data_IF_782230321305
#
_entry.id   IF_782230321305
#
_cell.length_a   1.000
_cell.length_b   1.000
_cell.length_c   1.000
_cell.angle_alpha   90.00
_cell.angle_beta   90.00
_cell.angle_gamma   90.00
#
_symmetry.space_group_name_H-M   'P 1'
#
loop_
_entity.id
_entity.type
_entity.pdbx_description
1 polymer ?
#
# COMPACT_ATOMS: atom_id res chain seq x y z
N UNK A 1 -10.53 4.37 -17.87
CA UNK A 1 -9.83 2.92 -17.50
C UNK A 1 -9.58 2.78 -15.86
N UNK A 2 -10.18 1.77 -15.57
CA UNK A 2 -9.70 1.19 -14.02
C UNK A 2 -8.49 0.68 -14.12
N UNK A 3 -7.60 0.88 -13.50
CA UNK A 3 -6.89 0.44 -12.71
C UNK A 3 -6.79 -0.39 -11.82
N UNK A 4 -6.27 -1.99 -11.59
CA UNK A 4 -6.01 -2.54 -10.59
C UNK A 4 -5.19 -2.53 -9.98
N UNK A 5 -4.40 -2.79 -9.27
CA UNK A 5 -2.67 -3.10 -8.46
C UNK A 5 -2.88 -3.29 -7.34
N UNK A 6 -1.95 -4.05 -7.12
CA UNK A 6 -1.30 -4.96 -5.77
C UNK A 6 -0.01 -4.20 -5.12
N UNK A 7 0.36 -3.14 -4.50
CA UNK A 7 1.20 -2.25 -4.01
C UNK A 7 2.24 -3.24 -3.03
N UNK A 8 3.31 -3.52 -2.99
CA UNK A 8 4.19 -3.81 -2.17
C UNK A 8 5.28 -3.08 -1.57
N UNK A 9 5.50 -2.59 -0.23
CA UNK A 9 6.59 -2.42 -0.22
C UNK A 9 7.40 -2.65 0.07
N UNK A 10 9.14 -2.69 -0.01
CA UNK A 10 10.15 -3.53 0.27
C UNK A 10 12.15 -3.09 0.56
N UNK A 11 12.26 -3.23 0.71
CA UNK A 11 13.70 -3.37 0.04
C UNK A 11 14.66 -3.69 -0.88
N UNK A 12 16.23 -3.42 -1.04
CA UNK A 12 16.61 -3.70 -2.32
C UNK A 12 17.24 -5.05 -2.05
N UNK A 13 17.22 -5.53 -1.06
CA UNK A 13 17.88 -7.37 -0.66
C UNK A 13 16.19 -8.00 -1.77
N UNK A 14 15.24 -7.80 -1.85
CA UNK A 14 13.90 -8.37 -2.07
C UNK A 14 13.71 -8.11 -3.45
N UNK A 15 14.70 -7.52 -3.78
CA UNK A 15 14.24 -6.01 -5.31
C UNK A 15 15.46 -7.44 -6.06
N UNK A 16 16.45 -7.35 -5.31
CA UNK A 16 17.60 -8.71 -5.77
C UNK A 16 17.28 -10.00 -6.02
N UNK A 17 16.74 -10.77 -5.52
CA UNK A 17 15.81 -11.92 -5.17
C UNK A 17 14.47 -11.88 -5.99
N UNK A 18 14.11 -10.67 -6.06
CA UNK A 18 12.55 -11.03 -6.64
C UNK A 18 12.73 -11.14 -8.60
N UNK A 19 13.56 -10.49 -8.82
CA UNK A 19 14.28 -9.79 -10.15
C UNK A 19 15.14 -11.09 -10.71
N UNK A 20 15.50 -12.24 -9.71
CA UNK A 20 15.98 -13.75 -9.58
C UNK A 20 14.92 -14.30 -10.34
N UNK A 21 14.26 -14.35 -9.56
CA UNK A 21 13.09 -14.92 -9.63
C UNK A 21 12.03 -15.21 -11.11
N UNK A 22 11.65 -13.40 -11.40
CA UNK A 22 11.29 -13.22 -12.64
C UNK A 22 12.04 -13.71 -14.19
N UNK A 23 13.32 -14.16 -13.78
CA UNK A 23 14.08 -14.48 -15.03
C UNK A 23 14.00 -16.03 -15.11
N UNK A 24 12.89 -16.66 -14.05
CA UNK A 24 12.06 -18.15 -14.47
C UNK A 24 11.23 -18.02 -15.60
N UNK A 25 10.36 -16.97 -15.33
CA UNK A 25 9.05 -16.78 -15.45
C UNK A 25 9.28 -16.82 -17.65
N UNK A 26 8.05 -16.84 -18.33
CA UNK A 26 8.00 -16.52 -19.63
C UNK A 26 7.72 -14.89 -19.66
N UNK A 27 8.60 -13.87 -19.73
CA UNK A 27 8.20 -12.32 -19.98
C UNK A 27 7.81 -12.30 -21.69
N UNK A 28 6.58 -11.49 -22.00
CA UNK A 28 6.37 -10.63 -22.77
C UNK A 28 7.18 -9.44 -23.11
N UNK A 29 7.48 -9.33 -22.20
CA UNK A 29 8.30 -8.03 -22.34
C UNK A 29 9.00 -7.20 -21.05
N UNK A 30 10.27 -6.75 -21.13
CA UNK A 30 11.42 -6.42 -19.62
C UNK A 30 11.77 -4.75 -20.74
N UNK A 31 11.67 -3.82 -20.26
CA UNK A 31 12.28 -2.41 -20.02
C UNK A 31 12.59 -1.74 -18.95
N UNK A 32 13.33 -0.86 -18.43
CA UNK A 32 13.16 0.06 -17.64
C UNK A 32 13.12 1.25 -18.45
N UNK A 33 13.04 2.70 -17.13
CA UNK A 33 12.28 3.94 -17.68
C UNK A 33 13.03 4.70 -16.40
N UNK A 34 13.67 5.90 -16.91
CA UNK A 34 13.38 6.94 -15.81
C UNK A 34 12.11 7.39 -15.46
N UNK A 35 11.77 7.77 -14.98
CA UNK A 35 10.54 8.59 -14.05
C UNK A 35 10.25 9.38 -13.59
N UNK A 36 10.05 11.15 -13.96
CA UNK A 36 9.97 11.57 -13.31
C UNK A 36 8.90 12.62 -13.18
N UNK A 37 8.07 12.71 -12.38
CA UNK A 37 7.14 12.71 -11.78
C UNK A 37 6.77 14.65 -11.52
N UNK A 38 6.02 15.50 -11.77
CA UNK A 38 5.85 16.42 -10.78
C UNK A 38 3.93 16.53 -10.58
N UNK A 39 3.62 16.64 -9.56
CA UNK A 39 2.12 16.71 -8.97
C UNK A 39 1.68 17.96 -8.66
N UNK A 40 1.28 18.56 -9.43
CA UNK A 40 0.19 19.51 -9.02
C UNK A 40 -0.82 19.78 -8.34
N UNK A 41 -1.76 20.90 -8.00
CA UNK A 41 -2.84 20.93 -7.17
C UNK A 41 -2.75 22.41 -7.34
N UNK A 42 -4.00 22.98 -6.91
CA UNK A 42 -4.61 24.47 -7.02
C UNK A 42 -4.18 24.74 -5.53
N UNK A 43 -4.17 25.82 -5.20
CA UNK A 43 -3.49 26.94 -4.44
C UNK A 43 -4.28 25.88 -2.91
N UNK A 44 -6.02 26.21 -3.08
CA UNK A 44 -6.61 25.31 -1.95
C UNK A 44 -6.91 24.03 -1.66
N UNK A 45 -5.81 23.23 -2.50
CA UNK A 45 -5.66 21.60 -2.74
C UNK A 45 -6.49 20.72 -3.19
N UNK A 46 -7.25 21.25 -4.46
CA UNK A 46 -8.81 20.58 -4.55
C UNK A 46 -8.49 19.04 -4.97
N UNK A 47 -7.47 19.00 -5.85
CA UNK A 47 -7.36 17.54 -6.34
C UNK A 47 -6.93 16.46 -4.96
N UNK A 48 -6.71 17.11 -4.09
CA UNK A 48 -5.92 16.50 -2.40
C UNK A 48 -7.26 15.76 -1.64
N UNK A 49 -7.73 16.83 -1.61
CA UNK A 49 -8.88 17.11 -0.92
C UNK A 49 -9.71 15.91 -1.87
N UNK A 50 -9.75 16.15 -2.96
CA UNK A 50 -10.99 15.14 -3.31
C UNK A 50 -10.38 13.91 -3.53
N UNK A 51 -9.14 13.44 -2.57
CA UNK A 51 -8.45 12.09 -3.22
C UNK A 51 -7.90 11.65 -4.15
N UNK A 52 -7.69 12.78 -5.09
CA UNK A 52 -7.10 12.52 -6.36
C UNK A 52 -5.57 13.04 -6.35
N UNK A 53 -5.35 13.13 -7.95
CA UNK A 53 -3.46 12.68 -8.07
C UNK A 53 -3.40 13.63 -9.41
N UNK A 54 -2.91 14.75 -9.57
CA UNK A 54 -2.84 15.15 -11.12
C UNK A 54 -1.11 14.79 -10.91
N UNK A 55 -0.60 14.56 -12.01
CA UNK A 55 0.62 15.08 -12.52
C UNK A 55 0.91 14.71 -14.04
N UNK A 56 2.11 14.94 -14.12
CA UNK A 56 2.73 15.18 -15.56
C UNK A 56 4.02 14.28 -15.19
N UNK A 57 4.45 13.45 -15.79
CA UNK A 57 5.44 12.55 -15.98
C UNK A 57 6.13 12.55 -17.09
N UNK A 58 7.30 12.78 -16.71
CA UNK A 58 8.23 12.45 -17.98
C UNK A 58 9.45 11.13 -18.59
N UNK A 59 9.12 10.50 -19.30
CA UNK A 59 9.44 8.92 -19.60
C UNK A 59 10.73 9.20 -20.88
N UNK A 60 11.43 9.11 -21.22
CA UNK A 60 12.66 9.51 -22.14
C UNK A 60 12.18 10.44 -22.95
N UNK A 61 11.84 11.83 -22.25
CA UNK A 61 10.97 12.83 -23.20
C UNK A 61 10.06 12.68 -23.62
N UNK A 62 9.15 11.74 -23.36
CA UNK A 62 7.67 11.86 -23.59
C UNK A 62 7.25 12.52 -22.44
N UNK A 63 6.26 13.39 -22.60
CA UNK A 63 5.34 13.84 -21.13
C UNK A 63 4.15 13.58 -21.32
N UNK A 64 3.12 13.08 -20.26
CA UNK A 64 2.07 12.62 -20.25
C UNK A 64 1.26 13.23 -18.96
N UNK A 65 0.61 13.49 -18.67
CA UNK A 65 -0.62 14.15 -17.93
C UNK A 65 -1.40 13.17 -17.18
N UNK A 66 -1.34 12.73 -15.98
CA UNK A 66 -2.13 12.01 -15.08
C UNK A 66 -3.02 12.25 -14.73
N UNK A 67 -4.30 11.82 -14.48
CA UNK A 67 -5.60 12.19 -13.39
C UNK A 67 -5.74 10.60 -12.63
N UNK A 68 -5.53 10.63 -11.58
CA UNK A 68 -6.40 9.48 -10.58
C UNK A 68 -7.23 9.36 -9.69
N UNK A 69 -8.38 9.49 -9.86
CA UNK A 69 -9.59 9.94 -9.22
C UNK A 69 -10.08 9.50 -7.95
N UNK A 70 -10.60 9.94 -7.19
CA UNK A 70 -11.18 8.63 -5.47
C UNK A 70 -11.14 7.15 -6.78
N UNK A 71 -10.37 6.21 -5.70
CA UNK A 71 -10.99 5.12 -5.98
C UNK A 71 -11.37 3.78 -4.50
N UNK A 72 -10.89 2.91 -4.45
CA UNK A 72 -11.16 1.98 -3.27
C UNK A 72 -9.93 1.19 -3.47
N UNK A 73 -9.37 1.28 -1.69
CA UNK A 73 -8.06 0.52 -1.73
C UNK A 73 -8.70 -0.39 -0.43
N UNK A 74 -7.63 -1.60 -0.78
CA UNK A 74 -8.03 -2.69 0.73
C UNK A 74 -6.77 -3.73 0.51
N UNK A 75 -6.05 -3.54 1.54
CA UNK A 75 -5.01 -4.51 2.09
C UNK A 75 -3.89 -4.11 0.84
N UNK A 76 -3.83 -2.28 0.19
CA UNK A 76 -2.83 -2.67 -0.77
C UNK A 76 -3.02 -2.84 -2.46
N UNK A 77 -4.25 -3.68 -2.66
CA UNK A 77 -5.01 -3.47 -3.65
C UNK A 77 -5.55 -2.02 -4.20
N UNK A 78 -5.30 -1.68 -5.01
CA UNK A 78 -5.97 -0.20 -5.71
C UNK A 78 -6.84 -0.53 -6.55
N UNK A 79 -7.81 0.32 -6.69
CA UNK A 79 -8.69 -0.03 -7.82
C UNK A 79 -9.49 1.45 -7.69
N UNK A 80 -9.10 1.94 -8.87
CA UNK A 80 -9.28 3.40 -9.25
C UNK A 80 -9.56 3.31 -10.66
N UNK A 81 -9.96 4.54 -11.34
CA UNK A 81 -10.33 5.29 -12.68
C UNK A 81 -8.81 6.02 -12.59
N UNK A 82 -8.63 5.97 -13.98
CA UNK A 82 -7.15 6.81 -13.99
C UNK A 82 -7.12 7.24 -15.84
N UNK A 83 -6.94 8.42 -15.72
CA UNK A 83 -7.35 8.85 -17.15
C UNK A 83 -5.70 9.84 -17.54
N UNK A 84 -5.41 9.26 -18.94
CA UNK A 84 -3.44 9.59 -19.36
C UNK A 84 -3.88 10.42 -20.44
N UNK A 85 -3.35 11.60 -21.14
CA UNK A 85 -3.04 12.41 -21.90
C UNK A 85 -1.35 12.59 -21.65
N UNK A 86 -1.20 12.56 -23.74
CA UNK A 86 0.01 13.12 -23.92
C UNK A 86 0.09 14.34 -24.12
N UNK A 87 1.22 15.20 -23.57
CA UNK A 87 1.40 16.16 -23.33
C UNK A 87 2.63 16.58 -24.76
N UNK A 88 2.54 17.84 -25.22
CA UNK A 88 3.99 18.00 -25.97
C UNK A 88 5.03 18.97 -25.60
N UNK A 89 4.27 19.37 -24.14
CA UNK A 89 5.38 20.55 -22.88
C UNK A 89 5.03 19.79 -21.87
N UNK A 90 6.11 19.95 -20.68
CA UNK A 90 5.95 19.54 -19.48
C UNK A 90 5.11 20.35 -18.51
N UNK A 91 3.66 21.55 -19.50
CA UNK A 91 2.79 21.94 -18.38
C UNK A 91 1.20 21.08 -18.32
N UNK A 92 0.89 20.90 -17.55
CA UNK A 92 -0.62 20.84 -17.50
C UNK A 92 -1.40 21.58 -18.20
N UNK A 93 -2.40 20.77 -18.87
CA UNK A 93 -3.42 21.33 -19.69
C UNK A 93 -4.85 20.09 -19.28
N UNK A 94 -5.19 20.73 -18.74
CA UNK A 94 -6.59 20.16 -18.04
C UNK A 94 -7.41 20.67 -19.04
N UNK A 95 -7.30 21.24 -20.20
CA UNK A 95 -8.57 20.97 -21.17
C UNK A 95 -8.51 19.51 -21.95
N UNK A 96 -7.22 19.26 -21.71
CA UNK A 96 -7.27 17.87 -22.51
C UNK A 96 -8.60 16.67 -22.15
N UNK A 97 -8.57 16.90 -20.88
CA UNK A 97 -9.44 15.62 -20.20
C UNK A 97 -10.79 16.08 -21.10
N UNK A 98 -10.99 16.76 -21.47
CA UNK A 98 -12.82 17.02 -22.23
C UNK A 98 -12.91 15.60 -23.10
N UNK A 99 -11.70 15.07 -23.65
CA UNK A 99 -11.71 13.97 -23.96
C UNK A 99 -12.09 12.60 -23.39
N UNK A 100 -12.75 12.84 -21.89
CA UNK A 100 -13.27 11.72 -21.19
C UNK A 100 -14.90 12.06 -20.78
N UNK A 101 -15.59 11.90 -21.16
CA UNK A 101 -16.71 12.25 -20.97
C UNK A 101 -17.46 11.58 -19.75
N UNK A 102 -16.93 10.42 -19.09
CA UNK A 102 -17.07 10.05 -17.29
C UNK A 102 -16.59 11.12 -16.30
N UNK A 103 -15.49 11.72 -16.84
CA UNK A 103 -14.50 12.70 -15.99
C UNK A 103 -15.63 13.72 -15.53
N UNK A 104 -16.26 13.46 -14.44
CA UNK A 104 -16.89 15.26 -13.39
C UNK A 104 -15.95 15.36 -12.99
N UNK A 105 -15.18 16.80 -12.71
CA UNK A 105 -15.03 17.69 -12.09
C UNK A 105 -16.07 18.66 -11.17
N UNK A 106 -15.85 18.84 -9.95
CA UNK A 106 -16.68 19.87 -9.38
C UNK A 106 -16.82 21.11 -10.01
N UNK A 107 -15.10 21.16 -10.14
CA UNK A 107 -14.82 22.55 -10.73
C UNK A 107 -14.51 23.32 -12.38
N UNK A 108 -14.75 23.41 -13.18
CA UNK A 108 -14.65 24.19 -14.50
C UNK A 108 -13.12 23.83 -14.77
N UNK A 109 -12.40 23.15 -15.50
CA UNK A 109 -11.14 23.08 -16.03
C UNK A 109 -10.50 24.48 -15.74
N UNK A 110 -11.27 25.35 -16.30
CA UNK A 110 -10.33 26.82 -16.41
C UNK A 110 -10.32 27.15 -15.65
N UNK A 111 -11.26 27.36 -14.26
CA UNK A 111 -10.88 27.68 -13.08
C UNK A 111 -9.69 26.76 -12.30
N UNK A 112 -9.61 25.70 -12.24
CA UNK A 112 -8.78 24.96 -11.91
C UNK A 112 -7.37 25.16 -12.47
N UNK A 113 -6.97 25.26 -14.06
CA UNK A 113 -6.04 25.59 -14.56
C UNK A 113 -5.03 26.81 -14.25
N UNK A 114 -6.34 27.82 -13.73
CA UNK A 114 -5.99 29.19 -13.25
C UNK A 114 -4.96 29.27 -12.29
N UNK A 115 -5.42 28.29 -10.88
CA UNK A 115 -4.75 27.95 -9.87
C UNK A 115 -3.56 26.79 -9.63
N UNK A 116 -3.46 26.24 -10.72
CA UNK A 116 -2.56 25.26 -10.63
C UNK A 116 -1.14 25.64 -10.69
N UNK A 117 -0.40 25.05 -9.17
CA UNK A 117 1.18 24.96 -8.84
C UNK A 117 1.87 23.52 -8.34
N UNK A 118 3.17 23.63 -9.15
CA UNK A 118 3.37 22.16 -8.20
C UNK A 118 3.72 22.16 -6.75
N UNK A 119 3.65 20.83 -6.51
CA UNK A 119 3.57 20.53 -4.83
C UNK A 119 4.52 20.09 -4.67
N UNK A 120 5.14 18.70 -5.46
CA UNK A 120 6.10 17.46 -5.18
C UNK A 120 6.16 16.86 -6.44
N UNK A 121 7.82 16.54 -6.38
CA UNK A 121 7.96 15.28 -7.32
C UNK A 121 8.51 13.78 -7.08
N UNK A 122 8.01 12.95 -7.74
CA UNK A 122 8.78 11.48 -7.65
C UNK A 122 9.53 11.31 -8.91
N UNK A 123 11.30 11.19 -8.37
CA UNK A 123 11.99 10.78 -9.30
C UNK A 123 12.83 9.24 -8.97
N UNK A 124 12.24 8.35 -9.98
CA UNK A 124 12.73 7.19 -9.62
C UNK A 124 13.34 6.03 -11.02
N UNK A 125 13.80 4.98 -10.47
CA UNK A 125 13.83 4.15 -11.77
C UNK A 125 13.06 3.15 -11.82
N UNK A 126 12.01 2.93 -13.10
CA UNK A 126 10.95 1.97 -13.13
C UNK A 126 11.32 0.58 -13.88
N UNK A 127 11.66 -0.64 -13.29
CA UNK A 127 11.99 -1.63 -14.19
C UNK A 127 10.49 -2.62 -14.27
N UNK A 128 10.03 -2.70 -15.85
CA UNK A 128 8.89 -3.47 -16.41
C UNK A 128 8.95 -4.47 -16.39
N UNK A 129 8.35 -5.70 -15.85
CA UNK A 129 8.29 -6.96 -16.48
C UNK A 129 6.66 -7.21 -17.06
N UNK A 130 6.44 -7.49 -18.60
CA UNK A 130 5.25 -7.72 -18.59
C UNK A 130 5.32 -9.67 -18.80
N UNK A 131 4.21 -10.29 -18.12
CA UNK A 131 4.31 -11.50 -18.30
C UNK A 131 2.73 -12.09 -19.00
N UNK A 132 2.77 -13.48 -18.82
CA UNK A 132 1.16 -13.75 -18.48
C UNK A 132 1.53 -15.51 -17.69
N UNK A 133 0.63 -15.31 -17.09
CA UNK A 133 0.59 -16.35 -16.18
C UNK A 133 -0.03 -18.14 -17.04
N UNK A 134 -0.27 -19.15 -16.68
CA UNK A 134 -0.48 -20.40 -17.23
C UNK A 134 -2.05 -20.19 -17.11
N UNK A 135 -2.33 -19.96 -16.94
CA UNK A 135 -4.00 -19.46 -17.51
C UNK A 135 -4.45 -18.01 -17.79
N UNK A 136 -3.65 -17.21 -18.81
CA UNK A 136 -3.65 -16.68 -19.44
C UNK A 136 -3.84 -15.08 -18.97
N UNK A 137 -3.84 -14.99 -17.90
CA UNK A 137 -4.18 -13.16 -17.13
C UNK A 137 -2.45 -13.08 -17.22
N UNK A 138 -2.42 -11.83 -17.60
CA UNK A 138 -1.47 -10.59 -17.76
C UNK A 138 -1.40 -9.85 -16.76
N UNK A 139 -0.13 -9.83 -16.17
CA UNK A 139 0.22 -9.16 -15.10
C UNK A 139 1.68 -7.63 -15.78
N UNK A 140 1.73 -6.69 -15.67
CA UNK A 140 2.73 -5.61 -15.18
C UNK A 140 3.45 -5.81 -14.01
N UNK A 141 4.61 -6.29 -13.93
CA UNK A 141 5.26 -6.17 -12.46
C UNK A 141 5.96 -4.93 -12.62
N UNK A 142 5.87 -3.83 -12.12
CA UNK A 142 6.73 -2.31 -12.17
C UNK A 142 7.68 -2.37 -10.10
N UNK A 143 9.04 -2.36 -10.56
CA UNK A 143 9.81 -2.16 -9.38
C UNK A 143 10.32 -0.38 -9.57
N UNK A 144 9.90 -0.20 -8.45
CA UNK A 144 10.33 1.11 -8.12
C UNK A 144 11.20 1.65 -7.41
N UNK A 145 12.08 2.36 -7.76
CA UNK A 145 13.60 2.90 -6.56
C UNK A 145 13.63 4.70 -7.29
N UNK A 146 13.86 5.11 -5.81
CA UNK A 146 14.24 6.71 -6.26
C UNK A 146 13.83 7.38 -5.09
N UNK A 147 13.25 8.37 -4.97
CA UNK A 147 12.92 9.47 -3.76
C UNK A 147 11.49 10.54 -4.20
N UNK A 148 10.75 10.38 -3.29
CA UNK A 148 10.04 11.84 -3.31
C UNK A 148 10.58 13.46 -2.72
N UNK A 149 10.56 14.05 -3.19
CA UNK A 149 11.03 15.27 -3.25
C UNK A 149 9.69 16.10 -2.84
N UNK A 150 9.87 16.93 -1.64
CA UNK A 150 9.07 18.35 -1.39
C UNK A 150 9.72 19.22 -0.28
N UNK A 151 9.91 20.56 -1.08
CA UNK A 151 10.25 21.44 0.12
C UNK A 151 11.93 21.01 0.03
N UNK A 152 12.57 21.06 0.92
CA UNK A 152 13.91 21.00 1.29
C UNK A 152 14.21 18.84 1.82
N UNK A 153 12.84 18.59 1.47
CA UNK A 153 12.48 17.10 2.59
C UNK A 153 12.66 16.02 1.13
N UNK A 154 12.93 14.88 1.73
CA UNK A 154 12.69 13.78 0.94
C UNK A 154 12.25 12.32 1.48
N UNK A 155 12.25 11.64 1.01
CA UNK A 155 11.82 9.91 1.41
C UNK A 155 11.81 9.02 0.29
N UNK A 156 12.27 7.87 0.97
CA UNK A 156 13.45 7.28 -0.59
C UNK A 156 11.38 6.22 -1.10
N UNK A 157 11.48 5.94 -2.57
CA UNK A 157 10.40 4.81 -2.74
C UNK A 157 11.52 3.51 -3.28
N UNK A 158 10.74 2.52 -2.71
CA UNK A 158 11.22 1.04 -2.86
C UNK A 158 10.03 0.22 -2.58
N UNK A 159 9.19 0.40 -3.88
CA UNK A 159 7.91 -0.98 -4.07
C UNK A 159 7.78 -1.40 -5.14
N UNK A 160 6.94 -2.61 -5.35
CA UNK A 160 6.38 -3.50 -5.88
C UNK A 160 5.58 -3.02 -6.43
N UNK A 161 4.71 -3.08 -7.54
CA UNK A 161 3.18 -3.17 -8.02
C UNK A 161 3.11 -4.39 -8.96
N UNK A 162 2.39 -4.73 -8.59
CA UNK A 162 1.35 -6.01 -9.85
C UNK A 162 0.29 -5.60 -10.20
N UNK A 163 0.01 -4.80 -11.64
CA UNK A 163 -0.53 -4.21 -12.29
C UNK A 163 -2.05 -5.42 -12.93
N UNK A 164 -2.95 -5.49 -12.79
CA UNK A 164 -3.92 -6.47 -13.63
C UNK A 164 -3.98 -5.85 -15.19
N UNK A 165 -3.47 -6.46 -16.25
CA UNK A 165 -3.82 -5.85 -17.57
C UNK A 165 -5.17 -6.46 -18.38
N UNK A 166 -4.79 -8.04 -17.91
CA UNK A 166 -6.25 -8.46 -18.63
C UNK A 166 -6.27 -9.78 -17.36
N UNK A 167 -7.68 -10.57 -17.11
CA UNK A 167 -7.76 -11.76 -16.60
C UNK A 167 -8.74 -11.12 -15.07
N UNK A 168 -7.98 -12.11 -14.25
CA UNK A 168 -8.77 -12.08 -13.08
C UNK A 168 -8.29 -11.36 -11.62
N UNK A 169 -8.16 -10.70 -10.88
CA UNK A 169 -7.44 -10.16 -9.13
C UNK A 169 -7.04 -11.89 -8.70
N UNK A 170 -7.88 -13.06 -8.41
CA UNK A 170 -7.50 -13.89 -7.88
C UNK A 170 -5.88 -14.27 -8.59
N UNK A 171 -5.91 -14.44 -9.94
CA UNK A 171 -4.75 -14.79 -10.36
C UNK A 171 -3.64 -13.92 -9.81
N UNK A 172 -4.04 -13.14 -9.96
CA UNK A 172 -2.56 -11.65 -9.69
C UNK A 172 -2.59 -12.04 -8.69
N UNK A 173 -3.32 -12.28 -7.28
CA UNK A 173 -2.86 -12.68 -5.86
C UNK A 173 -2.06 -14.24 -5.92
N UNK A 174 -2.66 -14.55 -6.80
CA UNK A 174 -2.12 -16.11 -6.49
C UNK A 174 -0.50 -16.12 -7.32
N UNK A 175 -0.22 -15.33 -8.11
CA UNK A 175 0.89 -15.12 -8.82
C UNK A 175 1.84 -14.59 -7.29
N UNK A 176 0.74 -13.45 -7.01
CA UNK A 176 2.44 -13.05 -5.89
C UNK A 176 2.59 -13.48 -4.99
N UNK A 177 1.56 -14.75 -4.19
CA UNK A 177 1.98 -16.19 -3.51
C UNK A 177 3.13 -16.56 -4.04
N UNK A 178 3.80 -17.16 -4.97
CA UNK A 178 4.84 -17.32 -5.21
C UNK A 178 6.07 -16.82 -4.86
N UNK A 179 6.24 -15.80 -3.96
CA UNK A 179 7.34 -14.75 -3.53
C UNK A 179 7.36 -14.75 -2.36
N UNK A 180 6.26 -15.65 -1.70
CA UNK A 180 6.16 -15.02 0.09
C UNK A 180 7.16 -15.80 0.69
N UNK A 181 8.24 -16.69 0.24
CA UNK A 181 9.15 -16.83 0.62
C UNK A 181 10.31 -16.18 1.01
N UNK A 182 10.03 -15.02 0.17
CA UNK A 182 10.79 -13.83 0.26
C UNK A 182 10.56 -12.58 1.86
N UNK A 183 11.35 -12.52 2.78
CA UNK A 183 11.26 -11.64 3.80
C UNK A 183 11.32 -10.44 3.27
N UNK A 184 10.78 -9.50 4.17
CA UNK A 184 10.94 -8.02 3.79
C UNK A 184 9.95 -7.35 2.78
N UNK A 185 8.66 -7.84 2.39
CA UNK A 185 7.31 -7.31 1.82
C UNK A 185 6.46 -7.22 2.65
N UNK A 186 5.91 -5.88 2.75
CA UNK A 186 4.48 -5.50 3.12
C UNK A 186 3.29 -4.83 2.24
N UNK A 187 2.55 -5.47 2.71
CA UNK A 187 1.20 -4.15 1.89
C UNK A 187 1.36 -3.07 1.77
N UNK A 188 1.72 -2.25 0.80
CA UNK A 188 1.82 -0.95 0.49
C UNK A 188 0.45 0.07 -0.15
N UNK A 189 -0.25 0.54 0.91
CA UNK A 189 -1.98 0.66 1.72
C UNK A 189 -1.57 2.26 1.24
N UNK A 190 -0.47 2.92 1.21
CA UNK A 190 0.00 4.73 1.06
C UNK A 190 0.55 4.96 -0.27
N UNK A 191 -0.31 5.63 -1.34
CA UNK A 191 0.25 5.76 -2.55
C UNK A 191 1.57 6.87 -2.55
N UNK A 192 2.38 6.86 -3.46
CA UNK A 192 3.57 7.73 -3.98
C UNK A 192 2.38 9.38 -3.43
N UNK A 193 2.00 9.07 -4.45
CA UNK A 193 0.83 10.83 -3.99
C UNK A 193 0.50 11.46 -2.18
N UNK A 194 -0.09 10.20 -2.19
CA UNK A 194 -0.83 10.71 -0.58
C UNK A 194 1.11 10.70 0.28
N UNK A 195 1.86 10.44 0.11
CA UNK A 195 3.30 10.48 0.65
C UNK A 195 3.72 11.73 0.43
N UNK A 196 3.72 12.29 -0.93
CA UNK A 196 4.26 13.35 -1.59
C UNK A 196 3.61 14.38 -0.66
N UNK A 197 2.22 14.24 -0.70
CA UNK A 197 1.23 15.72 0.14
C UNK A 197 1.26 16.10 1.13
N UNK A 198 1.77 14.76 2.22
CA UNK A 198 2.28 14.72 3.58
C UNK A 198 4.02 15.64 3.51
N UNK A 199 4.57 14.98 2.97
CA UNK A 199 6.12 15.81 2.65
C UNK A 199 6.08 17.05 2.21
N UNK A 200 5.00 17.58 1.32
CA UNK A 200 4.88 18.73 1.61
C UNK A 200 4.25 19.80 2.44
N UNK A 201 3.08 18.82 3.74
CA UNK A 201 2.57 19.39 4.24
C UNK A 201 1.25 20.12 4.35
N UNK A 202 0.90 19.17 2.85
CA UNK A 202 -0.65 19.50 2.29
C UNK A 202 -1.21 18.86 3.49
N UNK A 203 -1.22 17.61 3.54
CA UNK A 203 -2.26 16.70 4.60
C UNK A 203 -1.26 16.57 6.07
N UNK A 204 -1.86 16.33 6.95
CA UNK A 204 -1.48 16.06 8.25
C UNK A 204 -0.54 15.48 8.68
N UNK A 205 0.35 15.06 9.60
CA UNK A 205 0.93 14.20 10.19
C UNK A 205 -0.12 13.36 10.34
N UNK A 206 0.39 11.92 10.31
CA UNK A 206 -0.24 10.91 10.94
C UNK A 206 -0.29 10.41 12.37
N UNK A 207 -1.17 10.58 13.14
CA UNK A 207 -1.76 10.14 14.28
C UNK A 207 -1.39 8.96 14.75
N UNK A 208 -0.84 8.39 15.75
CA UNK A 208 -1.13 6.97 16.25
C UNK A 208 -2.39 6.82 16.38
N UNK A 209 -2.80 5.54 16.05
CA UNK A 209 -4.25 4.92 16.78
C UNK A 209 -4.30 4.60 18.31
N UNK A 210 -5.32 5.06 18.03
CA UNK A 210 -5.59 4.82 19.74
C UNK A 210 -6.61 3.40 20.14
N UNK A 211 -6.19 2.97 21.06
CA UNK A 211 -6.93 1.78 22.03
C UNK A 211 -8.79 1.97 21.29
N UNK A 212 -9.07 2.91 21.38
CA UNK A 212 -10.62 3.56 21.84
C UNK A 212 -11.03 2.59 20.14
N UNK A 213 -10.53 2.87 19.24
CA UNK A 213 -10.66 2.16 18.18
C UNK A 213 -10.52 0.59 17.75
N UNK A 214 -10.26 0.11 19.06
CA UNK A 214 -10.19 -1.37 19.42
C UNK A 214 -11.61 -1.78 20.36
N UNK A 215 -11.92 -0.58 21.44
CA UNK A 215 -13.07 -1.15 21.91
C UNK A 215 -14.03 -0.80 20.77
N UNK A 216 -14.49 -0.03 19.89
CA UNK A 216 -15.38 0.22 19.13
C UNK A 216 -15.73 -0.93 18.28
N UNK A 217 -14.34 -1.68 17.61
CA UNK A 217 -14.44 -2.86 17.00
C UNK A 217 -15.14 -4.19 17.94
N UNK A 218 -14.55 -4.52 19.19
CA UNK A 218 -15.30 -5.11 20.39
C UNK A 218 -16.92 -4.46 20.71
N UNK A 219 -17.17 -3.44 20.93
CA UNK A 219 -18.91 -3.16 20.58
C UNK A 219 -19.79 -3.52 19.36
N UNK A 220 -18.89 -3.63 18.27
CA UNK A 220 -19.63 -3.62 17.25
C UNK A 220 -20.50 -5.38 17.21
N UNK A 221 -21.57 -5.51 17.01
CA UNK A 221 -22.39 -6.73 16.61
C UNK A 221 -21.97 -7.37 15.25
N UNK A 222 -21.83 -8.50 15.39
CA UNK A 222 -21.50 -9.21 13.76
C UNK A 222 -23.22 -9.76 13.30
N UNK A 223 -23.43 -10.30 12.31
CA UNK A 223 -24.91 -11.21 12.21
C UNK A 223 -23.98 -12.45 11.29
N UNK A 224 -22.59 -12.42 11.15
CA UNK A 224 -22.10 -13.61 10.73
C UNK A 224 -20.82 -13.83 10.44
N UNK A 225 -20.20 -14.81 11.08
CA UNK A 225 -18.54 -15.19 11.23
C UNK A 225 -17.76 -14.68 9.91
N UNK A 226 -18.43 -14.54 8.89
CA UNK A 226 -17.58 -13.91 7.42
C UNK A 226 -17.30 -11.99 7.98
N UNK A 227 -18.90 -11.56 8.39
CA UNK A 227 -18.88 -9.93 8.67
C UNK A 227 -17.32 -10.16 9.71
N UNK A 228 -17.90 -10.46 10.83
CA UNK A 228 -16.31 -10.72 11.52
C UNK A 228 -15.51 -10.84 11.53
N UNK A 229 -14.65 -11.77 10.67
CA UNK A 229 -13.56 -11.44 10.22
C UNK A 229 -13.15 -10.81 9.30
N UNK A 230 -14.12 -10.33 8.33
CA UNK A 230 -13.32 -9.12 7.26
C UNK A 230 -13.17 -7.87 8.33
N UNK A 231 -14.51 -7.28 9.32
CA UNK A 231 -14.28 -6.51 10.40
C UNK A 231 -12.92 -6.41 10.62
N UNK A 232 -12.30 -7.53 11.40
CA UNK A 232 -11.22 -7.57 11.84
C UNK A 232 -10.07 -8.01 10.99
N UNK A 233 -10.23 -7.87 10.18
CA UNK A 233 -8.73 -7.82 8.67
C UNK A 233 -9.28 -6.29 8.74
N UNK A 234 -10.28 -5.77 8.03
CA UNK A 234 -10.26 -3.93 7.88
C UNK A 234 -9.36 -3.11 9.66
N UNK A 235 -9.89 -3.55 10.57
CA UNK A 235 -8.60 -3.19 11.75
C UNK A 235 -7.45 -3.12 11.83
N UNK A 236 -6.91 -4.68 11.07
CA UNK A 236 -5.75 -4.52 11.17
C UNK A 236 -4.91 -4.08 9.72
N UNK A 237 -5.96 -4.21 8.46
CA UNK A 237 -5.88 -3.51 7.60
C UNK A 237 -5.35 -1.40 7.91
N UNK A 238 -5.79 -0.89 8.72
CA UNK A 238 -5.78 0.28 9.25
C UNK A 238 -4.70 0.25 10.28
N UNK A 239 -4.74 -0.85 10.91
CA UNK A 239 -3.43 -0.47 11.91
C UNK A 239 -2.26 -0.83 11.14
N UNK A 240 -2.06 -1.56 10.04
CA UNK A 240 -0.53 -1.67 9.13
C UNK A 240 -0.67 -0.23 8.80
N UNK A 241 -2.09 -0.01 7.72
CA UNK A 241 -1.62 1.46 7.16
C UNK A 241 -1.49 2.70 8.17
N UNK A 242 -1.81 2.64 9.63
CA UNK A 242 -0.86 3.85 10.39
C UNK A 242 0.56 3.65 10.71
N UNK A 243 1.09 1.86 10.78
CA UNK A 243 2.25 1.91 10.70
C UNK A 243 2.74 2.51 9.52
N UNK A 244 2.40 2.21 8.05
CA UNK A 244 3.26 2.95 7.30
C UNK A 244 3.48 4.40 7.37
N UNK A 245 2.30 5.03 8.10
CA UNK A 245 2.27 6.60 7.87
C UNK A 245 2.87 7.21 9.28
N UNK A 246 3.28 6.20 10.43
CA UNK A 246 4.21 7.14 10.91
C UNK A 246 5.52 7.45 10.99
N UNK A 247 6.00 8.26 11.81
CA UNK A 247 7.15 8.67 11.57
C UNK A 247 7.90 7.87 12.86
N UNK A 248 8.50 6.82 12.69
CA UNK A 248 8.68 6.06 13.64
C UNK A 248 10.03 6.59 14.37
N UNK A 249 10.93 7.20 13.67
CA UNK A 249 11.98 7.70 14.60
C UNK A 249 11.17 8.66 15.75
N UNK A 250 10.62 9.25 15.30
CA UNK A 250 9.61 10.44 16.14
C UNK A 250 8.72 9.70 17.65
N UNK A 251 8.22 8.30 16.91
CA UNK A 251 7.23 7.93 18.10
C UNK A 251 8.28 6.77 18.73
N UNK A 252 9.66 6.40 18.47
CA UNK A 252 10.61 5.56 19.03
C UNK A 252 11.69 7.33 20.13
N UNK A 253 11.17 8.38 20.52
CA UNK A 253 11.34 9.27 21.06
C UNK A 253 10.26 9.06 22.69
N UNK A 254 9.36 8.75 22.66
CA UNK A 254 8.27 8.21 23.46
C UNK A 254 8.26 6.79 23.72
N UNK A 255 8.57 6.24 24.96
CA UNK A 255 8.00 5.41 25.98
C UNK A 255 6.40 4.70 25.40
N UNK A 256 6.13 5.94 25.81
CA UNK A 256 4.32 6.19 25.72
C UNK A 256 3.58 5.62 24.54
N UNK A 257 4.05 6.37 23.13
CA UNK A 257 3.87 5.83 22.00
C UNK A 257 4.31 4.55 21.50
N UNK A 258 5.69 4.24 21.80
CA UNK A 258 5.83 3.06 21.28
C UNK A 258 4.88 2.15 21.86
N UNK A 259 4.96 2.02 23.51
CA UNK A 259 4.31 1.21 24.02
C UNK A 259 2.82 0.93 23.33
N UNK A 260 1.87 1.86 23.22
CA UNK A 260 0.77 2.08 22.75
C UNK A 260 0.59 1.57 21.45
N UNK A 261 1.59 1.64 20.66
CA UNK A 261 1.85 0.79 19.56
C UNK A 261 1.87 -0.11 19.23
N UNK A 262 2.86 -1.14 19.77
CA UNK A 262 3.17 -2.54 20.60
C UNK A 262 1.73 -3.06 21.29
N UNK A 263 0.92 -2.23 21.96
CA UNK A 263 -0.17 -2.99 22.82
C UNK A 263 -1.08 -2.81 21.50
N UNK A 264 -1.19 -2.49 20.80
CA UNK A 264 -2.38 -2.33 19.91
C UNK A 264 -2.26 -3.89 18.67
N UNK A 265 -1.00 -4.31 18.57
CA UNK A 265 -0.85 -5.11 17.74
C UNK A 265 -1.25 -6.57 18.59
N UNK A 266 -0.45 -6.41 20.04
CA UNK A 266 -0.59 -7.31 21.08
C UNK A 266 -2.28 -7.56 21.07
N UNK A 267 -3.34 -6.63 21.32
CA UNK A 267 -4.44 -6.81 21.17
C UNK A 267 -4.95 -7.61 20.37
N UNK A 268 -5.02 -7.00 19.41
CA UNK A 268 -5.80 -7.95 17.78
C UNK A 268 -4.92 -9.32 18.00
N UNK A 269 -3.89 -9.92 18.04
CA UNK A 269 -3.38 -10.90 17.83
C UNK A 269 -3.93 -11.88 18.99
N UNK A 270 -3.80 -11.40 19.91
CA UNK A 270 -4.44 -12.24 21.37
C UNK A 270 -5.97 -12.58 21.17
N UNK A 271 -6.44 -11.51 20.51
CA UNK A 271 -7.84 -12.04 20.25
C UNK A 271 -8.34 -13.08 19.32
N UNK A 272 -7.18 -12.72 18.45
CA UNK A 272 -7.58 -13.60 16.77
C UNK A 272 -6.90 -15.02 17.28
N UNK A 273 -6.02 -15.42 18.38
CA UNK A 273 -5.82 -16.38 19.26
C UNK A 273 -6.73 -17.10 19.91
N UNK A 274 -7.55 -16.00 20.34
CA UNK A 274 -8.70 -16.40 21.57
C UNK A 274 -9.92 -16.89 20.38
N UNK A 275 -10.12 -16.32 19.10
CA UNK A 275 -11.30 -16.76 18.45
C UNK A 275 -10.69 -17.63 16.89
N UNK A 276 -10.36 -18.64 17.60
CA UNK A 276 -9.57 -19.82 16.34
C UNK A 276 -10.96 -20.26 15.33
N UNK A 277 -11.95 -20.22 16.06
CA UNK A 277 -13.46 -20.81 15.62
C UNK A 277 -14.21 -19.95 14.45
N UNK A 278 -13.65 -18.70 14.40
CA UNK A 278 -13.88 -17.89 13.30
C UNK A 278 -13.18 -17.84 12.26
N UNK A 279 -11.88 -18.90 12.17
CA UNK A 279 -11.07 -19.23 11.24
C UNK A 279 -11.73 -20.78 10.62
N UNK A 280 -11.74 -21.06 11.41
CA UNK A 280 -12.41 -23.05 11.31
C UNK A 280 -13.90 -22.64 10.68
N UNK A 281 -15.00 -22.17 10.48
CA UNK A 281 -16.06 -21.78 10.28
C UNK A 281 -16.14 -21.53 9.08
N UNK A 282 -15.05 -20.70 8.09
CA UNK A 282 -15.44 -19.94 7.04
C UNK A 282 -14.28 -20.69 6.07
N UNK A 283 -13.43 -21.33 6.46
CA UNK A 283 -12.07 -21.70 5.10
C UNK A 283 -12.14 -23.30 5.78
N UNK A 284 -11.98 -24.64 4.92
CA UNK A 284 -11.37 -25.84 4.79
C UNK A 284 -10.67 -25.77 5.78
N UNK A 285 -9.81 -26.88 6.30
CA UNK A 285 -8.99 -27.33 7.50
C UNK A 285 -7.71 -26.70 7.00
N UNK A 286 -7.18 -27.27 6.31
CA UNK A 286 -5.55 -26.91 5.28
C UNK A 286 -5.38 -24.97 5.57
N UNK A 287 -6.56 -24.44 4.99
CA UNK A 287 -6.29 -22.87 5.20
C UNK A 287 -6.94 -22.42 6.57
N UNK A 288 -7.57 -22.62 7.70
CA UNK A 288 -7.83 -22.44 8.86
C UNK A 288 -6.54 -22.90 9.90
N UNK A 289 -5.91 -24.31 9.75
CA UNK A 289 -4.70 -24.47 10.16
C UNK A 289 -3.64 -23.56 9.96
N UNK A 290 -3.94 -23.04 8.72
CA UNK A 290 -2.29 -22.51 8.68
C UNK A 290 -2.71 -20.43 8.93
N UNK A 291 -3.51 -20.73 9.03
CA UNK A 291 -4.35 -19.23 9.33
C UNK A 291 -4.20 -19.03 10.81
N UNK A 292 -4.18 -20.06 11.70
CA UNK A 292 -4.44 -20.53 13.02
C UNK A 292 -2.73 -20.09 13.92
N UNK A 293 -1.59 -21.07 12.48
CA UNK A 293 -0.52 -21.04 13.10
C UNK A 293 0.13 -19.75 12.95
N UNK A 294 -0.27 -19.09 11.83
CA UNK A 294 0.32 -17.86 11.42
C UNK A 294 -0.53 -16.50 12.67
N UNK A 295 -1.27 -16.24 12.86
CA UNK A 295 -1.71 -15.87 14.05
C UNK A 295 -0.90 -15.82 15.80
N UNK A 296 -0.65 -17.39 15.95
CA UNK A 296 -0.46 -18.23 17.08
C UNK A 296 1.39 -17.33 17.13
N UNK A 297 1.86 -17.61 15.78
CA UNK A 297 3.19 -17.62 15.57
C UNK A 297 3.65 -15.86 15.58
N UNK A 298 2.61 -15.09 14.95
CA UNK A 298 2.98 -13.21 15.45
C UNK A 298 2.43 -13.16 16.40
N UNK A 299 1.43 -13.68 17.44
CA UNK A 299 1.42 -12.95 18.83
C UNK A 299 2.58 -13.63 19.85
N UNK A 300 3.40 -14.79 19.23
CA UNK A 300 4.41 -14.72 20.25
C UNK A 300 5.81 -14.27 19.65
N UNK A 301 5.81 -13.90 18.44
CA UNK A 301 7.03 -12.71 18.26
C UNK A 301 6.62 -11.49 18.95
N UNK A 302 5.29 -11.12 19.03
CA UNK A 302 4.96 -9.65 19.75
C UNK A 302 5.69 -10.25 20.93
N UNK A 303 4.67 -11.11 21.59
CA UNK A 303 5.29 -11.11 22.96
C UNK A 303 6.76 -10.93 23.37
N UNK A 304 7.74 -11.49 22.14
CA UNK A 304 8.91 -11.60 22.57
C UNK A 304 9.76 -9.91 22.50
N UNK A 305 8.61 -9.00 21.26
CA UNK A 305 8.87 -7.93 21.64
C UNK A 305 8.92 -7.16 22.54
N UNK A 306 7.71 -7.31 23.72
CA UNK A 306 7.25 -6.64 24.57
C UNK A 306 8.17 -7.77 25.73
N UNK A 307 8.58 -8.23 25.89
CA UNK A 307 9.53 -8.61 27.02
C UNK A 307 10.72 -8.23 26.61
N UNK A 308 11.23 -7.93 25.49
CA UNK A 308 12.67 -7.02 25.14
C UNK A 308 12.83 -5.27 25.26
N UNK A 309 11.27 -5.10 25.28
CA UNK A 309 10.74 -3.84 25.53
C UNK A 309 11.25 -3.24 27.06
N UNK A 310 10.52 -4.47 27.96
CA UNK A 310 10.69 -4.04 29.33
C UNK A 310 12.15 -3.93 29.80
N UNK A 311 12.90 -5.26 29.23
CA UNK A 311 14.44 -5.60 29.49
C UNK A 311 15.63 -4.36 29.55
N UNK A 312 15.21 -4.35 27.55
CA UNK A 312 16.28 -3.16 27.21
C UNK A 312 15.77 -1.87 27.10
N UNK A 313 14.43 -1.30 26.86
CA UNK A 313 14.04 0.24 27.31
C UNK A 313 14.14 0.69 25.60
N UNK A 314 14.24 -0.48 24.88
CA UNK A 314 15.10 0.58 23.44
C UNK A 314 13.96 0.77 22.16
N UNK A 315 13.17 1.48 22.48
CA UNK A 315 12.22 2.23 21.39
C UNK A 315 12.68 1.47 20.07
N UNK A 316 13.84 2.49 19.52
CA UNK A 316 13.86 2.17 17.98
C UNK A 316 14.16 0.18 17.71
N UNK A 317 14.77 -0.27 18.52
CA UNK A 317 14.99 -1.68 17.94
C UNK A 317 13.93 -2.33 17.91
N UNK A 318 12.97 -1.86 18.89
CA UNK A 318 11.40 -2.76 19.43
C UNK A 318 10.43 -2.60 18.30
N UNK A 319 10.03 -1.12 17.73
CA UNK A 319 9.85 -0.89 16.72
C UNK A 319 10.49 -1.25 15.31
N UNK A 320 11.47 -1.24 15.05
CA UNK A 320 11.97 -1.84 13.99
C UNK A 320 11.80 -3.15 13.86
N UNK A 321 12.13 -4.35 14.92
CA UNK A 321 11.37 -5.81 15.02
C UNK A 321 10.13 -5.54 14.88
N UNK A 322 8.71 -5.08 15.06
CA UNK A 322 7.56 -4.60 14.60
C UNK A 322 7.29 -4.82 13.14
N UNK A 323 8.10 -3.81 12.87
CA UNK A 323 8.69 -3.92 11.12
C UNK A 323 8.57 -4.95 10.32
N UNK A 324 9.86 -5.57 10.33
CA UNK A 324 10.36 -6.60 10.28
C UNK A 324 9.44 -8.14 10.37
N UNK A 325 8.66 -8.18 11.56
CA UNK A 325 7.85 -8.57 12.00
C UNK A 325 6.57 -9.12 10.51
N UNK A 326 5.95 -7.47 10.86
CA UNK A 326 4.96 -7.48 9.85
C UNK A 326 5.28 -7.63 8.26
N UNK A 327 6.43 -7.79 7.68
CA UNK A 327 7.14 -7.84 6.22
C UNK A 327 7.62 -9.06 6.07
N UNK A 328 7.38 -10.01 6.77
CA UNK A 328 7.61 -11.48 6.60
C UNK A 328 6.39 -12.12 5.64
N UNK A 329 7.00 -12.93 5.36
CA UNK A 329 6.61 -13.35 3.79
C UNK A 329 5.28 -14.15 4.83
N UNK A 330 5.60 -14.91 5.78
CA UNK A 330 4.30 -15.79 6.46
C UNK A 330 3.09 -14.40 6.71
N UNK A 331 3.87 -13.26 7.33
CA UNK A 331 2.60 -12.48 7.66
C UNK A 331 1.88 -11.71 6.30
N UNK A 332 2.31 -11.67 5.10
CA UNK A 332 2.32 -11.04 4.16
C UNK A 332 1.18 -12.75 3.19
N UNK A 333 1.55 -13.27 3.31
CA UNK A 333 0.79 -14.62 2.96
C UNK A 333 -0.73 -14.35 3.76
N UNK A 334 -0.78 -14.41 5.15
CA UNK A 334 -1.99 -14.06 5.74
C UNK A 334 -2.94 -12.96 5.06
N UNK A 335 -2.12 -11.97 4.94
CA UNK A 335 -2.92 -10.88 4.69
C UNK A 335 -3.73 -10.84 2.99
N UNK A 336 -2.89 -11.56 2.42
CA UNK A 336 -2.92 -12.30 0.90
C UNK A 336 -4.61 -13.17 1.06
N UNK A 337 -4.25 -14.37 1.98
CA UNK A 337 -5.41 -14.84 1.92
C UNK A 337 -7.08 -14.14 2.67
N UNK A 338 -6.72 -13.48 3.31
CA UNK A 338 -7.66 -12.21 3.90
C UNK A 338 -8.51 -11.36 3.05
N UNK A 339 -7.39 -11.12 1.61
CA UNK A 339 -7.51 -9.91 0.51
C UNK A 339 -8.56 -11.33 -0.07
N UNK A 340 -8.62 -11.92 -0.32
CA UNK A 340 -9.07 -13.11 -1.36
C UNK A 340 -10.64 -13.54 -0.59
N UNK A 341 -10.58 -13.86 0.46
CA UNK A 341 -12.03 -14.00 1.14
C UNK A 341 -12.61 -12.78 0.93
N UNK A 342 -11.92 -11.61 1.20
CA UNK A 342 -13.37 -10.50 0.93
C UNK A 342 -13.31 -10.35 -0.42
N UNK A 343 -13.06 -10.65 -1.57
CA UNK A 343 -12.96 -10.28 -3.29
C UNK A 343 -14.13 -11.45 -3.72
N UNK A 344 -14.86 -12.39 -2.83
CA UNK A 344 -15.84 -13.55 -3.20
C UNK A 344 -16.89 -12.81 -2.96
#
# INVERSE_FOLDING_TARGET
MQEIELKLTTNQEVINSLKQELSHFRLLKHYQASSQNCYFDTEDHFFSQQKMGLRVRNEGGVYTMTLKTAGTTQGGLHMRPEYNVCLSQPQPDLKLFDQFSELALARSYAELQCSLQPIFHTDFQREYYLLETGNGTQLEIAIDQGEIKANNAKTPICEIEFELKSGKVADMLNFVQHFLFLDGMRLGQVSKAERGYRLAGVAPKAALMTIDEWRQFLEQRFTSTAQQVNALFQYELKLLKNLEKLDLDRISQSQAETTALIGLFFTLYQYSCEQEALFTQLLDEESSTEMIEINLFVYQQIRKIIAQHVEQQDNHIVLKRLVELTSQGRYLQKMINLLKMTLK
#
